data_IF_084409157947
#
_entry.id   IF_084409157947
#
_cell.length_a   1.000
_cell.length_b   1.000
_cell.length_c   1.000
_cell.angle_alpha   90.00
_cell.angle_beta   90.00
_cell.angle_gamma   90.00
#
_symmetry.space_group_name_H-M   'P 1'
#
loop_
_entity.id
_entity.type
_entity.pdbx_description
1 polymer ?
#
# COMPACT_ATOMS: atom_id res chain seq x y z
N UNK A 1 20.16 21.20 -3.51
CA UNK A 1 19.58 19.80 -3.73
C UNK A 1 20.20 18.82 -2.62
N UNK A 2 19.03 18.47 -1.57
CA UNK A 2 19.53 17.34 -0.76
C UNK A 2 18.98 16.25 -1.15
N UNK A 3 20.45 15.31 -1.05
CA UNK A 3 19.99 13.86 -1.07
C UNK A 3 19.49 13.33 0.20
N UNK A 4 18.86 12.61 0.20
CA UNK A 4 17.62 11.91 1.16
C UNK A 4 17.88 10.81 0.89
N UNK A 5 19.07 10.18 1.34
CA UNK A 5 19.73 8.94 2.07
C UNK A 5 18.15 7.83 2.45
N UNK A 6 17.12 7.36 2.01
CA UNK A 6 16.54 6.45 1.96
C UNK A 6 17.43 5.06 2.38
N UNK A 7 17.76 4.70 3.56
CA UNK A 7 18.20 3.79 3.66
C UNK A 7 17.20 2.16 3.88
N UNK A 8 17.50 1.86 2.80
CA UNK A 8 16.04 0.50 2.21
C UNK A 8 17.02 -0.53 2.86
N UNK A 9 16.14 -0.89 3.86
CA UNK A 9 16.37 -2.60 4.54
C UNK A 9 15.34 -3.81 4.84
N UNK A 10 15.96 -5.04 4.66
CA UNK A 10 14.97 -6.10 4.38
C UNK A 10 13.99 -5.86 5.57
N UNK A 11 12.79 -6.61 5.55
CA UNK A 11 11.62 -6.71 6.26
C UNK A 11 11.68 -6.91 8.04
N UNK A 12 13.15 -6.89 8.25
CA UNK A 12 13.50 -7.46 9.69
C UNK A 12 13.93 -6.40 10.54
N UNK A 13 14.14 -5.10 9.92
CA UNK A 13 14.86 -4.04 11.00
C UNK A 13 13.60 -3.20 11.51
N UNK A 14 12.47 -3.18 11.31
CA UNK A 14 11.56 -2.73 11.71
C UNK A 14 9.76 -3.54 12.51
N UNK A 15 9.67 -3.40 14.09
CA UNK A 15 8.41 -3.77 14.31
C UNK A 15 7.43 -3.32 13.98
N UNK A 16 6.65 -3.44 13.59
CA UNK A 16 5.25 -2.47 13.53
C UNK A 16 3.96 -3.02 14.09
N UNK A 17 3.66 -2.43 15.17
CA UNK A 17 2.37 -2.93 15.93
C UNK A 17 1.03 -2.00 15.35
N UNK A 18 -0.16 -2.65 15.02
CA UNK A 18 -1.50 -2.57 13.76
C UNK A 18 -1.86 -1.76 15.05
N UNK A 19 -1.92 -1.85 16.00
CA UNK A 19 -2.59 -1.63 17.06
C UNK A 19 -2.73 -0.35 16.98
N UNK A 20 -1.49 0.57 17.70
CA UNK A 20 -1.21 1.64 17.73
C UNK A 20 -0.58 2.17 16.61
N UNK A 21 -0.36 1.82 15.77
CA UNK A 21 0.26 2.07 14.17
C UNK A 21 1.53 2.69 14.46
N UNK A 22 2.21 2.32 14.98
CA UNK A 22 3.68 2.72 16.12
C UNK A 22 4.30 1.33 15.10
N UNK A 23 5.76 2.12 14.70
CA UNK A 23 6.91 1.21 14.42
C UNK A 23 8.28 1.22 15.15
N UNK A 24 8.65 0.31 15.68
CA UNK A 24 9.76 0.11 16.82
C UNK A 24 11.02 -0.45 15.95
N UNK A 25 12.49 0.31 16.39
CA UNK A 25 13.74 -0.32 15.76
C UNK A 25 14.80 -0.04 17.05
N UNK A 26 14.98 -1.16 17.22
CA UNK A 26 16.30 -0.58 18.35
C UNK A 26 15.60 -0.43 19.84
N UNK A 27 14.80 -0.83 20.32
CA UNK A 27 14.15 -0.11 21.34
C UNK A 27 13.19 1.52 21.18
N UNK A 28 13.94 2.03 19.76
CA UNK A 28 13.23 3.49 19.27
C UNK A 28 12.06 3.45 18.70
N UNK A 29 11.31 4.22 18.91
CA UNK A 29 9.91 4.87 18.06
C UNK A 29 9.70 5.45 17.33
N UNK A 30 9.25 4.95 15.69
CA UNK A 30 9.46 5.70 14.38
C UNK A 30 8.04 6.40 14.39
N UNK A 31 7.23 7.20 14.26
CA UNK A 31 5.62 7.61 13.65
C UNK A 31 5.23 7.54 12.36
N UNK A 32 4.42 7.01 11.63
CA UNK A 32 4.30 6.57 10.66
C UNK A 32 3.88 7.38 9.66
N UNK A 33 4.61 7.52 8.43
CA UNK A 33 4.21 8.69 7.99
C UNK A 33 3.23 9.15 7.66
N UNK A 34 2.01 7.79 7.95
CA UNK A 34 0.74 8.32 7.40
C UNK A 34 -0.05 9.55 9.01
N UNK A 35 0.72 8.93 9.79
CA UNK A 35 0.51 9.60 11.08
C UNK A 35 0.89 11.24 11.39
N UNK A 36 1.94 10.98 10.54
CA UNK A 36 2.71 12.48 10.87
C UNK A 36 2.33 13.40 9.49
N UNK A 37 1.53 12.90 8.61
CA UNK A 37 1.00 13.47 7.88
C UNK A 37 -0.64 14.27 7.97
N UNK A 38 -1.13 13.44 8.70
CA UNK A 38 -2.61 13.62 9.67
C UNK A 38 -2.39 14.97 10.60
N UNK A 39 -1.13 15.21 11.10
CA UNK A 39 -0.75 16.44 12.11
C UNK A 39 -0.84 17.75 10.94
N UNK A 40 -1.32 18.01 9.76
CA UNK A 40 -1.28 18.81 8.91
C UNK A 40 -2.55 18.67 8.15
N UNK A 41 -3.23 18.30 8.51
CA UNK A 41 -4.71 17.68 7.99
C UNK A 41 -6.15 18.17 9.14
N UNK A 42 -7.18 18.41 8.85
CA UNK A 42 -8.03 18.13 9.82
C UNK A 42 -8.72 16.69 9.98
N UNK A 43 -8.85 16.26 10.36
CA UNK A 43 -9.58 14.84 10.78
C UNK A 43 -10.66 14.83 9.69
N UNK A 44 -11.06 13.61 8.99
CA UNK A 44 -12.16 13.29 8.37
C UNK A 44 -12.65 13.01 9.51
N UNK A 45 -14.21 14.21 9.29
CA UNK A 45 -15.23 13.72 10.17
C UNK A 45 -16.26 12.83 9.07
N UNK A 46 -16.29 11.15 9.30
CA UNK A 46 -16.65 10.60 8.61
C UNK A 46 -18.22 10.05 8.56
N UNK A 47 -18.75 10.77 9.99
CA UNK A 47 -19.86 10.95 10.65
C UNK A 47 -20.75 12.24 10.01
N UNK A 48 -20.14 13.33 10.11
CA UNK A 48 -20.78 14.23 9.74
C UNK A 48 -21.10 14.53 7.83
N UNK A 49 -19.88 13.85 7.22
CA UNK A 49 -20.13 13.88 5.70
C UNK A 49 -20.86 12.74 5.39
N UNK A 50 -21.37 11.49 6.30
CA UNK A 50 -22.25 10.63 5.85
C UNK A 50 -23.95 11.25 5.50
N UNK A 51 -23.79 11.91 6.62
CA UNK A 51 -25.39 12.62 6.70
C UNK A 51 -25.56 13.43 6.08
N UNK A 52 -24.63 14.07 5.75
CA UNK A 52 -24.74 15.17 4.44
C UNK A 52 -24.97 14.38 3.12
N UNK A 53 -24.16 13.43 3.07
CA UNK A 53 -24.59 12.63 1.84
C UNK A 53 -25.82 11.70 1.82
N UNK A 54 -26.28 11.50 3.07
CA UNK A 54 -27.74 10.95 3.03
C UNK A 54 -29.04 11.92 2.35
N UNK A 55 -28.70 13.13 2.84
CA UNK A 55 -29.69 14.14 2.49
C UNK A 55 -29.41 14.43 0.80
N UNK A 56 -28.56 13.99 0.26
CA UNK A 56 -28.23 14.80 -1.10
C UNK A 56 -28.31 14.01 -2.09
N UNK A 57 -28.66 14.85 -3.28
CA UNK A 57 -28.84 13.83 -4.63
C UNK A 57 -27.82 13.52 -5.03
N UNK A 58 -27.99 11.87 -5.54
CA UNK A 58 -27.07 11.13 -6.24
C UNK A 58 -26.85 10.25 -5.50
N UNK A 59 -25.39 8.94 -5.55
CA UNK A 59 -24.96 8.11 -5.37
C UNK A 59 -25.80 7.37 -4.04
N UNK A 60 -26.05 8.17 -2.72
CA UNK A 60 -26.49 7.83 -1.59
C UNK A 60 -27.85 8.21 -1.02
N UNK A 61 -28.27 9.11 -2.10
CA UNK A 61 -30.15 9.54 -2.11
C UNK A 61 -31.24 8.70 -1.48
N UNK A 62 -30.82 7.64 -1.29
CA UNK A 62 -31.67 6.30 -1.43
C UNK A 62 -31.16 5.70 -0.04
N UNK A 63 -30.22 6.37 0.67
CA UNK A 63 -29.39 5.69 1.89
C UNK A 63 -29.33 6.41 2.94
N UNK A 64 -29.18 5.48 4.88
CA UNK A 64 -29.08 6.44 5.67
C UNK A 64 -27.56 6.37 5.93
N UNK A 65 -27.42 7.44 7.17
CA UNK A 65 -26.17 7.70 7.50
C UNK A 65 -25.60 6.30 7.95
N UNK A 66 -25.82 5.36 8.41
CA UNK A 66 -25.89 4.37 9.10
C UNK A 66 -25.17 3.28 7.37
N UNK A 67 -25.86 3.02 6.89
CA UNK A 67 -25.80 2.23 5.37
C UNK A 67 -24.80 2.97 4.63
N UNK A 68 -24.43 4.21 4.79
CA UNK A 68 -22.92 4.87 3.80
C UNK A 68 -21.91 4.50 4.67
N UNK A 69 -21.46 4.72 5.73
CA UNK A 69 -20.89 4.03 6.86
C UNK A 69 -20.04 2.74 6.68
N UNK A 70 -21.22 2.06 6.26
CA UNK A 70 -21.12 0.37 6.33
C UNK A 70 -20.56 0.28 5.19
N UNK A 71 -21.19 0.49 4.10
CA UNK A 71 -20.60 0.97 2.07
C UNK A 71 -19.02 1.52 2.45
N UNK A 72 -18.84 2.51 3.29
CA UNK A 72 -17.47 2.82 3.49
C UNK A 72 -16.46 2.23 3.92
N UNK A 73 -16.77 1.47 5.00
CA UNK A 73 -16.06 0.47 6.09
C UNK A 73 -15.74 -0.82 4.81
N UNK A 74 -17.18 -1.33 4.33
CA UNK A 74 -17.12 -2.34 3.41
C UNK A 74 -15.56 -2.61 2.11
N UNK A 75 -15.56 -1.20 1.67
CA UNK A 75 -14.85 -1.06 0.90
C UNK A 75 -13.36 -0.53 1.24
N UNK A 76 -13.30 -0.36 2.43
CA UNK A 76 -11.82 -0.18 2.97
C UNK A 76 -11.23 -1.61 3.52
N UNK A 77 -11.97 -2.97 3.83
CA UNK A 77 -11.89 -3.94 3.84
C UNK A 77 -11.65 -4.70 2.66
N UNK A 78 -12.41 -4.70 1.72
CA UNK A 78 -12.04 -5.11 0.42
C UNK A 78 -10.93 -4.13 -0.21
N UNK A 79 -10.36 -3.38 -0.16
CA UNK A 79 -9.14 -2.45 -0.29
C UNK A 79 -8.52 -3.31 0.35
N UNK A 80 -8.09 -3.67 1.75
CA UNK A 80 -7.03 -3.91 2.58
C UNK A 80 -7.10 -5.48 1.70
N UNK A 81 -7.75 -5.96 1.32
CA UNK A 81 -7.79 -7.72 1.37
C UNK A 81 -7.33 -8.01 -0.44
N UNK A 82 -7.80 -6.70 -1.29
CA UNK A 82 -6.75 -7.04 -2.65
C UNK A 82 -5.30 -6.73 -2.19
N UNK A 83 -4.75 -5.62 -1.23
CA UNK A 83 -3.45 -5.39 -1.03
C UNK A 83 -3.16 -6.87 -0.81
N UNK A 84 -3.48 -7.12 0.30
CA UNK A 84 -2.86 -8.92 0.43
C UNK A 84 -2.87 -9.63 -0.08
N UNK A 85 -3.83 -9.98 -0.87
CA UNK A 85 -3.67 -10.85 -2.21
C UNK A 85 -2.48 -10.94 -3.62
N UNK A 86 -2.65 -9.31 -3.70
CA UNK A 86 -1.72 -8.99 -4.69
C UNK A 86 0.13 -8.93 -4.01
N UNK A 87 0.24 -8.91 -2.83
CA UNK A 87 0.95 -9.00 -2.13
C UNK A 87 1.79 -10.70 -2.16
N UNK A 88 0.48 -11.69 -1.67
CA UNK A 88 0.86 -12.79 -1.43
C UNK A 88 1.43 -13.63 -2.72
N UNK A 89 0.36 -13.04 -4.02
CA UNK A 89 0.68 -13.46 -5.36
C UNK A 89 2.31 -13.03 -5.62
N UNK A 90 2.69 -12.29 -5.75
CA UNK A 90 4.40 -11.49 -5.58
C UNK A 90 5.41 -12.14 -4.48
N UNK A 91 4.98 -11.94 -3.50
CA UNK A 91 6.00 -13.04 -2.40
C UNK A 91 5.87 -14.65 -3.19
N UNK A 92 4.87 -15.57 -3.41
CA UNK A 92 4.78 -16.93 -3.96
C UNK A 92 5.60 -16.93 -5.82
N UNK A 93 5.36 -15.57 -6.42
CA UNK A 93 6.29 -15.18 -7.65
C UNK A 93 7.61 -14.86 -7.90
N UNK A 94 8.19 -14.26 -6.57
CA UNK A 94 9.40 -14.23 -7.03
C UNK A 94 10.14 -14.57 -5.45
N UNK A 95 9.88 -14.32 -4.47
CA UNK A 95 10.57 -14.73 -3.02
C UNK A 95 9.89 -16.25 -2.52
N UNK A 96 10.21 -17.31 -3.56
CA UNK A 96 9.27 -18.84 -3.13
C UNK A 96 8.87 -18.93 -1.81
N UNK A 97 7.52 -17.83 -1.42
CA UNK A 97 7.04 -18.11 -0.20
C UNK A 97 5.48 -19.01 -0.55
N UNK A 98 5.29 -19.80 0.11
CA UNK A 98 3.87 -20.47 0.15
C UNK A 98 3.10 -19.76 1.02
N UNK A 99 1.69 -20.03 0.23
CA UNK A 99 0.52 -19.21 0.90
C UNK A 99 -0.47 -20.35 0.69
N UNK A 100 -1.98 -20.52 1.31
CA UNK A 100 -2.99 -20.84 0.97
C UNK A 100 -3.30 -20.54 -0.94
N UNK A 101 -4.33 -21.55 -1.35
CA UNK A 101 -5.06 -21.08 -2.60
C UNK A 101 -6.36 -20.49 -2.40
N UNK A 102 -6.08 -19.56 -2.02
CA UNK A 102 -7.44 -18.01 -2.01
C UNK A 102 -8.25 -17.37 -3.51
N UNK A 103 -9.57 -17.42 -3.36
CA UNK A 103 -9.93 -17.32 -4.88
C UNK A 103 -9.65 -15.35 -4.88
N UNK A 104 -9.38 -15.16 -5.90
CA UNK A 104 -8.85 -13.77 -5.57
C UNK A 104 -10.37 -13.19 -6.60
N UNK A 105 -10.14 -12.00 -5.68
CA UNK A 105 -11.51 -11.08 -6.34
C UNK A 105 -10.97 -10.41 -7.96
N UNK A 106 -12.23 -10.01 -8.48
CA UNK A 106 -11.57 -8.98 -9.73
C UNK A 106 -10.57 -8.11 -9.55
N UNK A 107 -10.39 -7.36 -8.84
CA UNK A 107 -9.43 -6.44 -8.76
C UNK A 107 -8.19 -6.57 -8.23
N UNK A 108 -8.03 -8.03 -7.22
CA UNK A 108 -6.37 -8.09 -7.15
C UNK A 108 -6.40 -8.77 -8.46
N UNK A 109 -6.96 -9.76 -9.17
CA UNK A 109 -6.71 -10.24 -10.59
C UNK A 109 -5.99 -9.41 -11.50
N UNK A 110 -6.89 -8.15 -11.66
CA UNK A 110 -6.51 -6.95 -12.53
C UNK A 110 -4.88 -6.28 -12.15
N UNK A 111 -4.98 -6.62 -10.64
CA UNK A 111 -3.70 -6.21 -10.48
C UNK A 111 -2.31 -7.34 -10.76
N UNK A 112 -2.91 -8.15 -10.45
CA UNK A 112 -1.41 -9.16 -11.11
C UNK A 112 -1.74 -9.31 -12.84
N UNK A 113 -2.76 -9.04 -13.42
CA UNK A 113 -2.59 -8.72 -15.28
C UNK A 113 -2.14 -7.29 -15.62
N UNK A 114 -2.21 -6.28 -14.49
CA UNK A 114 -1.23 -4.89 -14.68
C UNK A 114 0.10 -5.58 -14.47
N UNK A 115 0.56 -6.02 -13.74
CA UNK A 115 1.85 -6.27 -13.35
C UNK A 115 2.72 -7.38 -14.33
N UNK A 116 1.70 -8.32 -15.04
CA UNK A 116 2.37 -9.11 -15.92
C UNK A 116 2.41 -8.89 -17.53
N UNK A 117 1.50 -7.91 -17.61
CA UNK A 117 1.32 -7.05 -19.14
C UNK A 117 2.16 -5.48 -19.18
N UNK A 118 2.53 -4.75 -17.83
CA UNK A 118 3.17 -3.72 -18.14
C UNK A 118 4.50 -3.59 -17.22
N UNK A 119 4.50 -4.39 -16.53
CA UNK A 119 5.66 -4.10 -15.75
C UNK A 119 6.71 -5.65 -16.18
N UNK A 120 6.11 -6.51 -16.20
CA UNK A 120 7.22 -8.25 -16.51
C UNK A 120 7.33 -7.84 -18.46
N UNK A 121 6.64 -7.58 -19.14
CA UNK A 121 6.71 -7.12 -20.59
C UNK A 121 8.07 -6.12 -21.00
N UNK A 122 8.17 -4.53 -19.85
CA UNK A 122 8.49 -4.04 -20.46
C UNK A 122 10.08 -3.83 -19.37
N UNK A 123 9.84 -4.59 -18.36
CA UNK A 123 11.35 -5.22 -17.70
C UNK A 123 11.68 -6.14 -17.69
N UNK A 124 13.14 -6.32 -17.46
CA UNK A 124 13.78 -7.03 -16.45
C UNK A 124 13.30 -7.30 -14.89
N UNK A 125 12.77 -8.04 -14.55
CA UNK A 125 12.71 -7.59 -13.16
C UNK A 125 13.69 -8.55 -12.39
N UNK A 126 14.27 -7.79 -11.43
CA UNK A 126 15.75 -9.30 -10.50
C UNK A 126 14.92 -9.01 -9.40
N UNK A 127 15.01 -8.43 -8.05
CA UNK A 127 14.11 -8.18 -7.04
C UNK A 127 12.80 -7.81 -6.54
N UNK A 128 12.22 -8.54 -6.33
CA UNK A 128 10.74 -7.62 -5.51
C UNK A 128 10.66 -7.82 -4.13
N UNK A 129 10.16 -6.80 -3.26
CA UNK A 129 9.60 -6.51 -2.27
C UNK A 129 8.51 -5.92 -2.07
N UNK A 130 7.29 -6.88 -2.16
CA UNK A 130 5.80 -6.40 -1.44
C UNK A 130 6.04 -5.85 0.12
N UNK A 131 5.43 -4.91 0.28
CA UNK A 131 5.04 -3.98 1.52
C UNK A 131 6.30 -3.91 2.09
N UNK A 132 6.96 -2.96 1.63
CA UNK A 132 8.30 -2.65 2.05
C UNK A 132 8.74 -1.80 3.38
N UNK A 133 9.03 -1.80 4.52
CA UNK A 133 9.12 -0.75 5.41
C UNK A 133 10.33 -0.23 5.13
N UNK A 134 10.12 0.96 5.00
CA UNK A 134 11.19 2.32 5.03
C UNK A 134 11.20 2.41 6.65
N UNK A 135 12.04 3.45 6.60
CA UNK A 135 12.34 4.59 7.43
C UNK A 135 13.47 5.56 7.16
N UNK A 136 13.82 6.54 8.23
CA UNK A 136 14.46 7.58 8.54
C UNK A 136 15.17 8.27 9.57
N UNK A 137 16.10 7.75 10.26
CA UNK A 137 16.76 7.73 11.74
C UNK A 137 16.72 9.57 11.97
N UNK A 138 16.91 10.30 11.24
CA UNK A 138 17.08 11.63 11.87
C UNK A 138 15.82 11.86 11.90
N UNK A 139 14.31 11.98 11.06
CA UNK A 139 13.24 12.33 11.49
C UNK A 139 12.62 11.42 12.60
N UNK A 140 13.16 10.20 12.61
CA UNK A 140 12.65 9.04 13.47
C UNK A 140 10.87 9.15 12.59
N UNK A 141 10.51 8.36 10.98
CA UNK A 141 9.46 8.45 10.31
C UNK A 141 10.09 6.92 9.59
N UNK A 142 8.88 6.45 9.80
CA UNK A 142 8.47 5.27 9.48
C UNK A 142 7.45 4.85 8.38
N UNK A 143 7.14 3.93 7.41
CA UNK A 143 6.35 3.65 6.71
C UNK A 143 6.66 2.23 5.73
N UNK A 144 5.65 1.43 5.45
CA UNK A 144 5.44 0.82 4.23
C UNK A 144 4.80 1.48 3.37
N UNK A 145 5.85 0.68 1.97
CA UNK A 145 5.63 0.90 0.56
C UNK A 145 4.48 -0.68 -0.30
N UNK A 146 3.67 -0.48 -0.63
CA UNK A 146 2.92 -1.83 -1.41
C UNK A 146 3.78 -2.64 -2.18
N UNK A 147 4.58 -2.17 -3.23
CA UNK A 147 5.83 -2.81 -3.88
C UNK A 147 6.88 -2.27 -4.30
N UNK A 148 8.09 -2.48 -3.95
CA UNK A 148 9.51 -2.05 -4.49
C UNK A 148 10.06 -3.28 -5.24
N UNK A 149 10.69 -2.46 -6.63
CA UNK A 149 11.22 -3.79 -7.09
C UNK A 149 12.43 -3.32 -7.97
N UNK A 150 13.16 -3.78 -8.64
CA UNK A 150 14.30 -3.85 -8.86
C UNK A 150 14.50 -4.49 -10.23
N UNK A 151 14.71 -3.43 -11.69
CA UNK A 151 14.54 -4.18 -13.24
C UNK A 151 15.51 -3.43 -13.43
N UNK A 152 16.02 -3.73 -14.74
CA UNK A 152 16.58 -3.43 -16.08
C UNK A 152 15.13 -3.04 -17.41
N UNK A 153 15.20 -1.67 -18.06
CA UNK A 153 14.58 -1.81 -19.33
C UNK A 153 14.62 -2.75 -19.99
N UNK A 154 13.92 -3.48 -20.63
CA UNK A 154 14.16 -4.10 -22.10
C UNK A 154 14.78 -3.41 -23.45
N UNK A 155 16.20 -3.14 -23.24
CA UNK A 155 16.64 -2.01 -24.32
C UNK A 155 18.09 -1.77 -24.25
N UNK A 156 18.92 -1.44 -25.15
CA UNK A 156 20.17 -1.17 -25.51
C UNK A 156 21.05 -0.67 -24.21
N UNK A 157 20.63 0.38 -23.66
CA UNK A 157 20.92 1.04 -22.52
C UNK A 157 20.25 0.97 -20.86
N UNK A 158 20.44 -0.71 -20.69
CA UNK A 158 20.06 -1.16 -19.37
C UNK A 158 20.75 -0.55 -18.13
N UNK A 159 20.01 0.36 -17.50
CA UNK A 159 20.72 0.66 -16.25
C UNK A 159 19.67 0.35 -15.70
N UNK A 160 20.45 -0.20 -14.11
CA UNK A 160 20.01 -0.96 -12.90
C UNK A 160 18.75 0.70 -12.08
N UNK A 161 17.52 0.18 -12.32
CA UNK A 161 16.53 1.31 -11.42
C UNK A 161 15.87 0.24 -10.40
N UNK A 162 15.34 1.36 -9.79
CA UNK A 162 14.19 0.93 -8.68
C UNK A 162 12.85 1.73 -8.62
N UNK A 163 12.10 0.86 -9.34
CA UNK A 163 10.61 1.27 -9.17
C UNK A 163 9.89 1.17 -7.92
N UNK A 164 8.66 2.12 -7.52
CA UNK A 164 7.68 1.94 -6.21
C UNK A 164 6.41 2.11 -7.41
N UNK A 165 5.13 1.08 -6.55
CA UNK A 165 4.17 1.35 -7.11
C UNK A 165 3.01 1.13 -5.53
N UNK A 166 1.89 2.08 -5.79
CA UNK A 166 1.05 1.89 -4.70
C UNK A 166 -0.07 1.59 -5.45
N UNK A 167 -0.65 0.68 -5.14
CA UNK A 167 -2.28 0.26 -5.37
C UNK A 167 -3.26 1.07 -4.96
N UNK A 168 -4.56 1.59 -5.65
CA UNK A 168 -5.35 2.27 -5.84
C UNK A 168 -6.82 1.44 -5.91
N UNK A 169 -7.69 0.50 -4.99
CA UNK A 169 -8.59 -0.09 -5.13
C UNK A 169 -9.62 0.76 -5.29
N UNK A 170 -9.98 1.90 -5.17
CA UNK A 170 -11.26 3.01 -5.02
C UNK A 170 -11.82 3.55 -5.89
N UNK A 171 -11.49 2.89 -7.25
CA UNK A 171 -12.60 3.38 -8.24
C UNK A 171 -13.66 2.58 -8.84
#
# INVERSE_FOLDING_TARGET
>A
MAVIKVSVISNNALNFDEDEHIYTRNDEEYTSVTTFIKKFFSEFDAEAVAEKKAYSYGKYSDKSKEEILDMWQQKADDGTEVHRLIEEWLRIKYNDEEFGDEPMPVKAIQGKEYWETNIEEDYFVHDVWPELQVYHDDYKLAGTIDVAFKHNSKGKTAKRQVSLIDWKTNK
#
